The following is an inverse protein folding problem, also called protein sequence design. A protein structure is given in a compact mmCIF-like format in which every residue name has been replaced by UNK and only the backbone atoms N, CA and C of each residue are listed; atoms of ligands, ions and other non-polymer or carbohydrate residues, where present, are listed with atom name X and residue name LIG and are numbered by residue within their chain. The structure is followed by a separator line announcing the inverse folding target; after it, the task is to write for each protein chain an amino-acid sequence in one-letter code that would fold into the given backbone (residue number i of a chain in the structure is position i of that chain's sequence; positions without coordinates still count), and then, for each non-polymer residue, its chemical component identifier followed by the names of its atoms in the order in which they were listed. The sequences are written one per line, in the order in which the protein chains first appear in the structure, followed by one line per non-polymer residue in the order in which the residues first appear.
data_IF_675912518447
#
_entry.id   IF_675912518447
#
_cell.length_a   1.000
_cell.length_b   1.000
_cell.length_c   1.000
_cell.angle_alpha   90.00
_cell.angle_beta   90.00
_cell.angle_gamma   90.00
#
_symmetry.space_group_name_H-M   'P 1'
#
loop_
_entity.id
_entity.type
_entity.pdbx_description
1 polymer ?
#
# COMPACT_ATOMS: atom_id res chain seq x y z
N UNK A 1 -17.16 16.32 -7.56
CA UNK A 1 -16.31 16.27 -8.19
C UNK A 1 -14.92 15.85 -7.40
N UNK A 2 -14.21 16.96 -7.22
CA UNK A 2 -13.39 17.56 -6.27
C UNK A 2 -13.03 16.73 -5.04
N UNK A 3 -13.84 16.09 -4.19
CA UNK A 3 -13.45 15.16 -2.86
C UNK A 3 -13.76 13.47 -3.69
N UNK A 4 -13.95 13.35 -5.28
CA UNK A 4 -13.87 12.14 -5.52
C UNK A 4 -12.79 11.58 -5.33
N UNK A 5 -11.08 11.67 -5.94
CA UNK A 5 -10.02 11.47 -5.83
C UNK A 5 -9.76 10.98 -3.89
N UNK A 6 -10.04 11.77 -3.68
CA UNK A 6 -9.84 11.46 -1.77
C UNK A 6 -10.54 10.59 -1.75
N UNK A 7 -11.94 10.39 -1.48
CA UNK A 7 -12.98 9.39 -1.38
C UNK A 7 -12.46 7.97 -2.03
N UNK A 8 -12.43 8.05 -3.52
CA UNK A 8 -11.60 6.64 -3.70
C UNK A 8 -10.04 6.10 -3.49
N UNK A 9 -9.38 7.29 -2.89
CA UNK A 9 -8.25 6.62 -2.42
C UNK A 9 -8.43 6.34 -0.80
N UNK A 10 -9.13 7.06 -0.20
CA UNK A 10 -9.45 6.55 1.57
C UNK A 10 -10.48 4.95 1.17
N UNK A 11 -10.76 4.84 -0.21
CA UNK A 11 -11.07 3.41 0.04
C UNK A 11 -10.38 2.65 -0.63
N UNK A 12 -9.37 3.27 -1.19
CA UNK A 12 -8.01 2.53 -1.32
C UNK A 12 -7.19 2.12 -0.14
N UNK A 13 -6.83 2.97 0.84
CA UNK A 13 -6.26 2.99 2.13
C UNK A 13 -6.87 2.24 2.68
N UNK A 14 -8.95 1.90 2.78
CA UNK A 14 -9.51 0.89 3.37
C UNK A 14 -9.42 -0.56 3.07
N UNK A 15 -9.31 -0.76 1.83
CA UNK A 15 -8.83 -2.05 1.45
C UNK A 15 -7.33 -2.71 2.06
N UNK A 16 -6.47 -1.64 2.35
CA UNK A 16 -5.32 -2.12 3.38
C UNK A 16 -5.72 -2.08 4.61
N UNK A 17 -6.26 -1.43 5.15
CA UNK A 17 -6.96 -1.79 6.32
C UNK A 17 -8.30 -2.27 6.92
N UNK A 18 -8.76 -2.85 6.22
CA UNK A 18 -9.97 -3.64 5.93
C UNK A 18 -10.62 -4.68 5.05
N UNK A 19 -9.44 -5.38 4.77
CA UNK A 19 -9.68 -6.92 4.35
C UNK A 19 -10.31 -8.03 6.00
N UNK A 20 -11.22 -7.65 6.10
CA UNK A 20 -11.70 -8.00 7.34
C UNK A 20 -12.95 -8.66 8.35
N UNK A 21 -14.48 -8.22 7.92
CA UNK A 21 -15.47 -8.12 8.04
C UNK A 21 -16.73 -7.72 7.04
N UNK A 22 -17.65 -8.43 6.60
CA UNK A 22 -19.01 -8.00 6.01
C UNK A 22 -19.18 -6.66 6.41
N UNK A 23 -18.74 -5.82 7.67
CA UNK A 23 -19.14 -4.64 7.89
C UNK A 23 -17.53 -4.06 8.57
N UNK A 24 -16.61 -3.21 8.28
CA UNK A 24 -15.31 -2.17 8.85
C UNK A 24 -15.92 -2.09 10.17
N UNK A 25 -15.00 -2.21 11.37
CA UNK A 25 -14.36 -1.57 12.87
C UNK A 25 -13.59 -1.20 12.64
N UNK A 26 -13.10 -0.21 14.04
CA UNK A 26 -11.68 0.35 14.38
C UNK A 26 -11.81 2.06 14.52
N UNK A 27 -10.86 2.54 14.56
CA UNK A 27 -10.74 3.73 14.50
C UNK A 27 -9.53 3.97 13.31
N UNK A 28 -9.78 5.60 12.81
CA UNK A 28 -8.85 6.10 11.77
C UNK A 28 -8.53 7.36 12.08
N UNK A 29 -7.29 8.08 12.30
CA UNK A 29 -6.70 9.57 12.48
C UNK A 29 -6.33 9.79 11.48
N UNK A 30 -7.06 11.24 10.76
CA UNK A 30 -6.70 11.81 9.26
C UNK A 30 -6.14 13.17 9.56
N UNK A 31 -5.16 13.44 8.99
CA UNK A 31 -4.58 14.63 9.41
C UNK A 31 -4.92 15.83 8.26
N UNK A 32 -5.25 16.89 7.85
CA UNK A 32 -5.88 17.73 7.26
C UNK A 32 -5.71 18.89 7.11
N UNK A 33 -5.14 20.03 6.45
CA UNK A 33 -4.56 21.25 6.42
C UNK A 33 -6.21 22.09 6.41
N UNK A 34 -6.04 23.38 6.64
CA UNK A 34 -7.45 23.67 6.94
C UNK A 34 -8.57 24.12 6.00
N UNK A 35 -7.39 24.77 4.83
CA UNK A 35 -8.40 24.36 3.39
C UNK A 35 -9.14 23.11 2.70
N UNK A 36 -8.50 21.96 3.02
CA UNK A 36 -9.16 20.52 3.15
C UNK A 36 -10.14 20.76 3.67
N UNK A 37 -9.53 20.63 5.01
CA UNK A 37 -10.87 20.62 6.37
C UNK A 37 -12.14 21.40 5.90
N UNK A 38 -12.29 22.44 5.81
CA UNK A 38 -13.25 23.72 5.15
C UNK A 38 -14.25 23.46 3.92
N UNK A 39 -13.20 22.76 2.79
CA UNK A 39 -13.65 22.18 1.43
C UNK A 39 -14.53 20.15 1.38
N UNK A 40 -14.00 19.22 2.79
CA UNK A 40 -13.89 18.27 2.11
C UNK A 40 -14.28 17.24 3.72
N UNK A 41 -13.86 17.87 4.47
CA UNK A 41 -13.91 16.86 5.74
C UNK A 41 -15.63 16.82 6.28
N UNK A 42 -16.81 17.40 5.99
CA UNK A 42 -18.48 17.32 6.20
C UNK A 42 -18.73 16.54 5.22
N UNK A 43 -18.38 16.42 3.84
CA UNK A 43 -19.10 15.94 2.96
C UNK A 43 -18.06 14.28 2.99
N UNK A 44 -16.92 13.95 3.72
CA UNK A 44 -16.00 12.87 3.83
C UNK A 44 -16.97 12.48 5.13
N UNK A 45 -17.01 13.12 6.60
CA UNK A 45 -17.55 12.14 7.48
C UNK A 45 -18.89 11.77 6.82
N UNK A 46 -20.03 12.80 6.23
CA UNK A 46 -20.93 12.13 6.34
C UNK A 46 -21.12 10.92 5.44
N UNK A 47 -20.01 10.53 4.27
CA UNK A 47 -20.49 9.89 3.37
C UNK A 47 -19.56 8.27 3.89
N UNK A 48 -18.08 8.71 4.79
CA UNK A 48 -17.83 7.85 5.46
C UNK A 48 -18.95 7.16 6.53
N UNK A 49 -19.57 7.87 7.48
CA UNK A 49 -20.54 7.27 8.17
C UNK A 49 -21.66 6.28 7.62
N UNK A 50 -22.04 7.00 6.25
CA UNK A 50 -23.47 5.97 5.88
C UNK A 50 -22.04 4.61 5.32
N UNK A 51 -21.17 4.41 4.31
CA UNK A 51 -20.57 3.23 4.23
C UNK A 51 -19.71 2.63 5.47
N UNK A 52 -19.20 3.36 6.32
CA UNK A 52 -18.72 2.36 7.47
C UNK A 52 -18.85 2.86 8.91
N UNK A 53 -19.89 2.40 9.47
CA UNK A 53 -21.21 2.97 10.24
C UNK A 53 -20.34 2.93 11.42
N UNK A 54 -19.56 1.24 11.31
CA UNK A 54 -19.14 0.88 12.75
C UNK A 54 -17.51 1.51 12.86
N UNK A 55 -16.84 2.08 11.91
CA UNK A 55 -15.57 2.83 11.73
C UNK A 55 -15.32 4.20 12.72
N UNK A 56 -14.86 4.59 13.41
CA UNK A 56 -14.53 6.13 14.23
C UNK A 56 -13.51 6.51 13.47
N UNK A 57 -14.08 7.91 12.72
CA UNK A 57 -12.92 8.76 11.94
C UNK A 57 -12.84 9.96 12.30
N UNK A 58 -11.39 9.66 13.32
CA UNK A 58 -11.16 10.52 14.05
C UNK A 58 -10.23 12.22 12.92
N UNK A 59 -10.31 13.34 12.66
CA UNK A 59 -9.87 14.25 11.90
C UNK A 59 -9.20 15.16 12.93
N UNK A 60 -7.84 15.61 12.44
CA UNK A 60 -6.87 16.60 13.03
C UNK A 60 -6.64 17.03 12.06
N UNK A 61 -7.44 18.97 12.30
CA UNK A 61 -6.59 19.93 11.72
C UNK A 61 -5.17 20.47 12.21
N UNK A 62 -4.11 20.69 11.18
CA UNK A 62 -3.17 21.05 11.44
C UNK A 62 -2.45 21.77 9.64
N UNK A 63 -1.44 22.67 10.04
CA UNK A 63 -0.51 22.74 8.91
C UNK A 63 -0.16 21.99 8.25
N UNK A 64 0.75 21.86 7.09
CA UNK A 64 1.51 20.08 6.81
C UNK A 64 2.19 20.24 6.98
N UNK A 65 3.30 20.68 7.70
CA UNK A 65 4.48 20.54 8.44
C UNK A 65 4.28 20.00 9.67
N UNK A 66 3.17 20.47 10.74
CA UNK A 66 2.85 19.72 12.14
C UNK A 66 1.58 18.32 11.44
N UNK A 67 1.54 18.31 10.59
CA UNK A 67 0.41 17.31 10.01
C UNK A 67 1.26 15.81 9.53
N UNK A 68 2.83 16.46 9.07
CA UNK A 68 3.31 15.74 8.48
C UNK A 68 4.47 15.14 9.72
N UNK A 69 4.74 16.34 10.83
CA UNK A 69 5.21 15.49 12.02
C UNK A 69 4.90 14.44 12.68
N UNK A 70 2.87 14.98 12.82
CA UNK A 70 2.13 14.00 13.60
C UNK A 70 2.38 12.65 12.73
N UNK A 71 2.51 12.62 11.46
CA UNK A 71 2.02 11.45 10.71
C UNK A 71 3.43 10.42 10.91
N UNK A 72 5.04 11.37 10.58
CA UNK A 72 5.98 10.77 11.15
C UNK A 72 6.16 10.05 12.34
N UNK A 73 5.37 10.63 13.39
CA UNK A 73 5.78 10.61 14.87
C UNK A 73 4.74 9.02 15.47
N UNK A 74 3.57 8.46 14.63
CA UNK A 74 2.65 7.59 14.35
C UNK A 74 1.64 7.81 15.14
N UNK A 75 1.30 9.63 15.13
CA UNK A 75 0.11 10.43 15.85
C UNK A 75 -0.71 9.89 15.06
N UNK A 76 -0.95 10.29 13.46
CA UNK A 76 -1.98 9.72 12.38
C UNK A 76 -1.77 8.57 11.65
N UNK A 77 -2.48 8.17 11.10
CA UNK A 77 -2.76 6.58 10.14
C UNK A 77 -2.05 7.31 8.72
N UNK A 78 -3.36 8.46 8.44
CA UNK A 78 -2.69 8.94 7.16
C UNK A 78 -2.79 10.20 7.06
N UNK A 79 -2.11 10.80 6.43
CA UNK A 79 -2.57 12.34 5.92
C UNK A 79 -2.50 13.28 4.50
N UNK A 80 -3.33 14.10 4.78
CA UNK A 80 -3.02 15.34 3.30
C UNK A 80 -2.06 16.19 3.97
N UNK A 81 -1.57 16.59 2.47
CA UNK A 81 -0.37 17.46 3.14
C UNK A 81 -0.12 17.96 1.62
N UNK A 82 0.52 19.23 1.78
CA UNK A 82 0.79 19.97 0.23
C UNK A 82 2.33 19.61 0.26
N UNK A 83 3.17 19.50 -0.80
CA UNK A 83 4.31 19.00 -1.23
C UNK A 83 5.12 18.65 -0.17
N UNK A 84 4.62 17.35 -0.11
CA UNK A 84 5.31 16.39 0.94
C UNK A 84 6.90 16.11 0.45
N UNK A 85 7.83 16.43 1.73
CA UNK A 85 8.96 15.74 1.54
C UNK A 85 9.28 14.54 1.02
N UNK A 86 10.46 14.22 0.10
CA UNK A 86 10.85 13.30 -0.77
C UNK A 86 11.28 12.45 0.53
N UNK A 87 10.64 11.71 1.38
CA UNK A 87 11.65 11.01 2.52
C UNK A 87 11.61 9.15 1.95
N UNK A 88 12.88 8.08 2.40
CA UNK A 88 12.36 6.77 1.79
C UNK A 88 11.21 6.27 2.95
N UNK A 89 10.66 6.99 3.74
CA UNK A 89 9.61 6.04 5.17
C UNK A 89 7.99 6.65 4.69
N UNK A 90 7.84 7.57 3.23
CA UNK A 90 6.48 7.93 3.13
C UNK A 90 6.28 7.46 2.06
N UNK A 91 4.88 7.04 1.79
CA UNK A 91 4.04 6.70 0.42
C UNK A 91 3.28 8.30 -0.02
N UNK A 92 3.47 8.53 -1.05
CA UNK A 92 2.54 9.29 -1.30
C UNK A 92 1.49 9.91 -2.88
N UNK A 93 0.34 9.74 -2.55
CA UNK A 93 -0.16 9.90 -3.86
C UNK A 93 -0.68 11.16 -4.36
N UNK A 94 -0.49 11.40 -5.16
CA UNK A 94 -1.33 12.61 -6.10
C UNK A 94 -2.40 12.67 -5.87
N UNK A 95 -3.05 13.89 -5.24
CA UNK A 95 -5.05 13.94 -5.35
C UNK A 95 -5.05 15.42 -6.39
N UNK A 96 -4.60 16.57 -6.11
CA UNK A 96 -4.64 17.36 -6.88
C UNK A 96 -3.63 18.38 -7.08
N UNK A 97 -3.75 19.10 -8.23
CA UNK A 97 -2.80 20.09 -8.01
C UNK A 97 -3.79 21.30 -8.17
N UNK A 98 -3.55 22.51 -7.44
CA UNK A 98 -4.45 23.93 -7.01
C UNK A 98 -3.51 24.89 -7.84
N UNK A 99 -4.18 25.59 -8.57
CA UNK A 99 -3.44 27.23 -8.70
C UNK A 99 -3.35 27.86 -7.64
N UNK A 100 -2.77 28.48 -7.53
CA UNK A 100 -2.27 29.31 -6.16
C UNK A 100 -3.36 31.44 -6.97
N UNK A 101 -3.93 32.12 -6.42
CA UNK A 101 -4.34 33.17 -6.63
C UNK A 101 -3.76 34.44 -5.82
N UNK A 102 -3.81 35.59 -6.37
CA UNK A 102 -4.06 36.76 -5.35
C UNK A 102 -4.97 37.16 -5.33
N UNK A 103 -5.83 37.03 -4.03
CA UNK A 103 -7.07 37.18 -3.39
C UNK A 103 -7.26 38.85 -2.58
N UNK A 104 -8.30 39.59 -3.27
CA UNK A 104 -8.20 40.36 -3.09
C UNK A 104 -9.80 41.53 -2.77
N UNK A 105 -9.71 42.01 -2.43
CA UNK A 105 -11.08 43.62 -1.88
C UNK A 105 -11.63 43.44 -3.55
N UNK A 106 -13.20 43.71 -3.82
CA UNK A 106 -14.01 44.29 -4.48
C UNK A 106 -13.16 45.74 -5.12
N UNK A 107 -12.58 46.59 -6.24
CA UNK A 107 -11.94 47.37 -6.96
C UNK A 107 -10.21 47.77 -6.60
N UNK A 108 -9.86 46.36 -6.03
CA UNK A 108 -8.33 46.21 -6.18
C UNK A 108 -7.89 46.59 -7.43
N UNK A 109 -6.44 46.85 -7.12
CA UNK A 109 -5.51 47.09 -8.80
C UNK A 109 -5.99 46.19 -9.79
N UNK A 110 -5.79 46.97 -10.78
CA UNK A 110 -6.30 46.12 -12.27
C UNK A 110 -5.20 45.76 -12.76
N UNK A 111 -5.10 44.11 -12.10
CA UNK A 111 -4.35 43.15 -13.24
C UNK A 111 -5.47 43.16 -14.57
N UNK A 112 -4.93 43.13 -16.02
CA UNK A 112 -5.73 42.66 -17.01
C UNK A 112 -5.97 41.91 -17.24
N UNK A 113 -7.18 41.30 -17.00
CA UNK A 113 -8.11 40.21 -17.75
C UNK A 113 -7.68 39.06 -16.37
N UNK A 114 -8.54 39.13 -15.42
CA UNK A 114 -8.25 37.94 -14.26
C UNK A 114 -7.38 37.64 -13.70
N UNK A 115 -5.73 38.04 -14.07
CA UNK A 115 -4.60 37.36 -13.99
C UNK A 115 -3.43 38.69 -13.89
N UNK A 116 -2.36 38.49 -12.98
CA UNK A 116 -1.82 39.47 -12.60
C UNK A 116 -0.25 38.82 -12.39
N UNK A 117 0.98 39.18 -12.59
CA UNK A 117 2.58 39.12 -12.48
C UNK A 117 2.70 38.81 -11.32
N UNK A 118 3.47 37.52 -10.94
CA UNK A 118 3.99 37.93 -9.44
C UNK A 118 5.32 39.27 -8.88
N UNK A 119 5.39 40.00 -10.07
CA UNK A 119 6.24 41.22 -10.12
C UNK A 119 4.96 42.26 -9.86
N UNK A 120 4.25 42.24 -9.90
CA UNK A 120 2.74 43.16 -9.87
C UNK A 120 2.66 42.85 -8.23
N UNK A 121 3.02 42.49 -7.50
CA UNK A 121 2.45 41.84 -6.22
C UNK A 121 3.47 43.00 -5.12
N UNK A 122 5.03 43.36 -5.58
CA UNK A 122 5.59 44.39 -4.71
C UNK A 122 5.04 45.19 -4.62
N UNK A 123 5.47 45.36 -3.31
CA UNK A 123 4.76 47.08 -2.45
C UNK A 123 3.52 46.85 -1.90
N UNK A 124 2.64 45.31 -2.28
CA UNK A 124 1.18 45.10 -1.59
C UNK A 124 1.47 45.22 -0.37
N UNK A 125 0.29 45.04 0.90
CA UNK A 125 0.25 44.78 1.87
C UNK A 125 -0.27 43.51 2.15
N UNK A 126 0.78 42.10 2.11
CA UNK A 126 0.30 41.36 2.09
C UNK A 126 0.43 40.28 3.49
N UNK A 127 -0.92 39.62 3.85
CA UNK A 127 -1.80 39.18 4.96
C UNK A 127 -0.97 37.93 4.41
N UNK A 128 -0.29 36.76 5.09
CA UNK A 128 0.42 35.63 5.01
C UNK A 128 0.62 34.98 6.58
N UNK A 129 0.67 33.15 6.17
CA UNK A 129 1.05 32.53 7.11
C UNK A 129 2.41 33.02 7.82
N UNK A 130 2.63 32.29 9.21
CA UNK A 130 3.97 32.31 9.43
C UNK A 130 4.99 31.69 8.98
N UNK A 131 6.02 31.17 9.16
CA UNK A 131 7.37 30.45 9.06
C UNK A 131 6.99 29.49 9.98
N UNK A 132 7.63 28.15 10.04
CA UNK A 132 7.79 27.49 8.52
C UNK A 132 6.58 26.71 7.85
N UNK A 133 5.62 27.74 7.61
CA UNK A 133 4.34 27.68 6.84
C UNK A 133 4.31 26.98 5.46
N UNK A 134 3.96 26.00 4.73
CA UNK A 134 4.53 25.50 3.60
C UNK A 134 4.13 26.41 2.27
N UNK A 135 2.60 26.94 2.46
CA UNK A 135 2.25 28.37 1.29
C UNK A 135 3.45 29.48 1.17
N UNK A 136 3.45 29.60 2.79
CA UNK A 136 4.83 30.73 2.89
C UNK A 136 6.56 30.60 2.38
N UNK A 137 6.58 29.20 2.49
CA UNK A 137 7.95 29.36 1.92
C UNK A 137 7.87 29.16 0.53
N UNK A 138 6.56 28.44 -0.07
CA UNK A 138 6.70 28.21 -1.94
C UNK A 138 6.24 30.02 -2.24
N UNK A 139 5.78 31.15 -1.45
CA UNK A 139 5.61 31.93 -1.89
C UNK A 139 7.05 33.08 -1.80
N UNK A 140 7.65 32.72 -0.61
CA UNK A 140 9.36 33.48 -0.46
C UNK A 140 10.26 32.71 -1.22
N UNK A 141 10.27 31.83 -1.72
CA UNK A 141 11.37 30.95 -3.17
C UNK A 141 10.91 31.80 -4.14
N UNK A 142 9.41 31.86 -4.36
CA UNK A 142 9.19 32.69 -6.31
C UNK A 142 9.61 34.10 -6.16
N UNK A 143 8.96 34.65 -4.85
CA UNK A 143 9.30 35.96 -4.63
C UNK A 143 11.15 36.08 -4.80
N UNK A 144 11.44 35.57 -4.42
CA UNK A 144 13.02 35.22 -4.16
C UNK A 144 13.84 35.10 -5.77
N UNK A 145 13.25 34.26 -6.49
CA UNK A 145 13.77 33.37 -7.95
C UNK A 145 13.41 34.98 -9.03
N UNK A 146 12.19 35.85 -8.63
CA UNK A 146 12.32 36.68 -9.12
C UNK A 146 12.68 37.97 -9.15
N UNK A 147 13.89 37.81 -7.50
CA UNK A 147 14.03 39.10 -7.17
C UNK A 147 13.12 40.10 -6.40
N UNK A 148 11.51 39.94 -6.19
CA UNK A 148 11.18 40.79 -5.14
C UNK A 148 10.91 40.72 -3.86
N UNK A 149 10.56 42.45 -3.46
CA UNK A 149 10.47 42.07 -1.79
C UNK A 149 9.00 42.33 -1.83
N UNK A 150 8.61 40.97 -0.58
CA UNK A 150 7.35 40.94 -0.03
C UNK A 150 6.82 41.87 1.40
N UNK A 151 6.17 42.85 0.95
CA UNK A 151 5.62 43.84 2.03
C UNK A 151 4.57 42.61 2.75
N UNK A 152 5.30 42.35 3.92
CA UNK A 152 4.12 41.68 4.65
C UNK A 152 3.52 42.72 5.59
N UNK A 153 1.87 43.02 5.62
CA UNK A 153 1.62 43.72 6.94
C UNK A 153 1.14 42.94 7.77
N UNK A 154 0.75 41.72 7.51
CA UNK A 154 0.36 40.88 8.97
C UNK A 154 1.00 39.55 8.69
N UNK A 155 1.19 38.31 9.97
CA UNK A 155 1.07 37.43 9.84
C UNK A 155 0.55 36.46 10.79
N UNK A 156 -0.61 35.48 10.16
CA UNK A 156 -1.38 34.87 10.98
C UNK A 156 -1.11 33.22 10.63
N UNK A 157 -1.72 32.90 11.30
CA UNK A 157 -1.69 30.97 11.07
C UNK A 157 -3.13 30.62 11.42
N UNK A 158 -4.49 31.55 10.82
CA UNK A 158 -5.58 31.12 11.16
C UNK A 158 -6.37 31.81 9.84
N UNK A 159 -6.71 30.63 9.05
CA UNK A 159 -7.19 30.85 7.19
C UNK A 159 -8.57 31.71 7.52
N UNK A 160 -9.54 31.56 8.83
CA UNK A 160 -10.48 32.36 8.75
C UNK A 160 -9.73 33.91 8.93
N UNK A 161 -9.60 34.13 9.90
CA UNK A 161 -8.83 35.54 9.95
C UNK A 161 -7.94 36.30 9.05
N UNK A 162 -7.47 35.84 8.19
CA UNK A 162 -7.03 36.14 6.81
C UNK A 162 -7.90 36.49 6.08
N UNK A 163 -9.26 35.69 6.14
CA UNK A 163 -10.22 36.33 4.83
C UNK A 163 -10.82 36.99 5.12
N UNK A 164 -11.08 37.29 6.84
CA UNK A 164 -12.21 38.40 7.26
C UNK A 164 -11.20 39.57 7.14
N UNK A 165 -10.13 39.48 7.12
CA UNK A 165 -9.42 40.83 7.03
C UNK A 165 -9.44 41.43 5.48
N UNK A 166 -8.67 40.39 4.61
CA UNK A 166 -8.95 40.82 3.50
C UNK A 166 -10.24 41.13 2.40
N UNK A 167 -11.26 40.65 3.20
CA UNK A 167 -12.71 41.31 2.89
C UNK A 167 -12.97 42.68 3.78
N UNK A 168 -12.36 42.72 4.56
CA UNK A 168 -12.48 44.85 5.11
C UNK A 168 -11.52 45.20 4.45
N UNK A 169 -10.50 44.78 3.44
CA UNK A 169 -10.09 45.72 2.74
C UNK A 169 -8.76 46.15 3.45
N UNK A 170 -8.57 45.21 4.71
CA UNK A 170 -6.73 45.56 5.55
C UNK A 170 -5.69 45.06 4.28
N UNK A 171 -5.86 44.30 3.38
CA UNK A 171 -4.75 43.46 3.22
C UNK A 171 -5.12 42.76 2.08
N UNK A 172 -3.86 42.32 1.44
CA UNK A 172 -4.19 41.08 0.14
C UNK A 172 -3.72 39.82 0.81
N UNK A 173 -4.26 38.77 0.18
CA UNK A 173 -3.36 37.23 0.46
C UNK A 173 -3.23 36.56 -0.87
N UNK A 174 -2.43 35.31 -0.69
CA UNK A 174 -2.58 34.34 -1.90
C UNK A 174 -2.76 33.31 -0.73
N UNK A 175 -3.90 32.48 -1.84
CA UNK A 175 -4.72 31.08 -1.55
C UNK A 175 -5.57 30.67 -2.91
N UNK A 176 -5.19 29.45 -2.61
CA UNK A 176 -6.33 28.55 -3.54
C UNK A 176 -7.77 29.32 -3.84
N UNK A 177 -8.45 28.71 -5.04
CA UNK A 177 -9.59 29.54 -4.99
C UNK A 177 -10.47 28.89 -4.23
N UNK A 178 -10.38 27.66 -3.75
CA UNK A 178 -11.48 27.17 -3.01
C UNK A 178 -11.91 27.47 -1.36
N UNK A 179 -11.44 28.11 -0.60
CA UNK A 179 -11.60 28.40 0.53
C UNK A 179 -12.30 29.81 0.57
N UNK A 180 -11.96 30.50 -0.53
CA UNK A 180 -12.88 31.53 -0.66
C UNK A 180 -13.94 31.39 -1.87
N UNK A 181 -14.43 30.67 -1.79
CA UNK A 181 -15.63 30.45 -2.92
C UNK A 181 -16.62 31.06 -2.54
N UNK A 182 -16.93 30.93 -1.22
CA UNK A 182 -18.33 31.86 -0.92
C UNK A 182 -18.51 33.24 -0.82
N UNK A 183 -17.18 33.93 -0.73
CA UNK A 183 -16.86 35.58 -0.66
C UNK A 183 -16.72 35.51 -2.16
N UNK A 184 -16.47 34.73 -3.01
CA UNK A 184 -16.44 35.13 -4.43
C UNK A 184 -17.53 35.02 -4.97
N UNK A 185 -18.71 34.08 -4.70
CA UNK A 185 -19.79 33.95 -5.00
C UNK A 185 -20.88 35.05 -4.65
N UNK A 186 -20.50 36.05 -3.17
CA UNK A 186 -20.77 37.33 -2.78
C UNK A 186 -20.24 38.49 -3.20
N UNK A 187 -19.37 38.02 -4.58
CA UNK A 187 -19.10 39.33 -4.36
C UNK A 187 -17.95 39.92 -3.52
N UNK A 188 -17.77 39.44 -2.73
CA UNK A 188 -17.06 40.32 -1.24
C UNK A 188 -15.19 39.86 -1.51
N UNK A 189 -15.21 39.27 -2.62
CA UNK A 189 -13.51 39.09 -3.11
C UNK A 189 -12.99 39.02 -4.90
N UNK A 190 -12.11 39.08 -4.71
CA UNK A 190 -11.95 38.49 -6.46
C UNK A 190 -10.19 37.86 -6.55
N UNK A 191 -10.50 37.14 -7.06
CA UNK A 191 -8.80 36.60 -7.78
C UNK A 191 -8.71 37.15 -8.98
N UNK A 192 -7.34 36.95 -8.80
CA UNK A 192 -6.65 37.63 -9.89
C UNK A 192 -5.17 36.34 -10.11
N UNK A 193 -5.46 35.24 -11.02
CA UNK A 193 -4.04 34.35 -11.30
C UNK A 193 -2.83 34.84 -11.44
N UNK A 194 -2.35 34.54 -10.42
CA UNK A 194 -0.49 34.47 -10.70
C UNK A 194 0.04 33.93 -12.11
N UNK A 195 0.41 34.86 -12.65
CA UNK A 195 1.37 34.36 -13.39
C UNK A 195 2.42 34.90 -13.69
N UNK A 196 3.82 34.38 -14.51
CA UNK A 196 5.17 34.77 -14.50
C UNK A 196 6.04 35.26 -13.24
N UNK A 197 5.94 33.96 -12.48
CA UNK A 197 5.85 32.33 -12.87
C UNK A 197 4.36 32.45 -12.02
N UNK A 198 3.82 31.21 -12.90
CA UNK A 198 2.23 30.95 -12.32
C UNK A 198 2.64 29.98 -11.09
N UNK A 199 1.87 30.34 -9.90
CA UNK A 199 2.10 29.42 -8.36
C UNK A 199 1.18 28.18 -8.51
N UNK A 200 2.01 26.97 -8.39
CA UNK A 200 0.74 25.61 -8.07
C UNK A 200 1.59 25.25 -6.67
N UNK A 201 0.41 24.10 -6.33
CA UNK A 201 1.18 23.44 -5.06
C UNK A 201 0.40 22.08 -5.61
N UNK A 202 0.88 20.97 -5.23
CA UNK A 202 0.41 19.68 -4.97
C UNK A 202 -0.07 19.37 -4.26
N UNK A 203 -1.55 18.94 -3.71
CA UNK A 203 -2.07 18.24 -2.33
C UNK A 203 -1.89 16.46 -2.84
N UNK A 204 -1.11 16.13 -1.91
CA UNK A 204 -0.83 14.96 -1.62
C UNK A 204 -1.57 14.17 -0.48
N UNK A 205 -1.80 12.48 -0.99
CA UNK A 205 -2.33 11.71 0.58
C UNK A 205 -0.87 11.15 0.61
N UNK A 206 -0.43 11.05 2.35
CA UNK A 206 1.06 10.71 2.50
C UNK A 206 0.64 9.69 3.67
N UNK A 207 0.91 8.54 3.73
CA UNK A 207 1.01 7.36 4.92
C UNK A 207 2.63 6.96 5.11
N UNK A 208 2.95 6.97 6.29
CA UNK A 208 3.88 5.66 6.58
C UNK A 208 4.75 4.24 6.33
N UNK A 209 6.03 4.28 5.93
CA UNK A 209 6.06 2.57 5.50
C UNK A 209 6.35 1.98 6.81
N UNK A 210 6.71 2.83 8.36
CA UNK A 210 7.70 2.62 9.47
C UNK A 210 6.14 2.22 10.22
N UNK A 211 4.87 2.36 9.80
CA UNK A 211 3.59 1.85 10.10
C UNK A 211 3.05 1.43 8.87
N UNK A 212 3.48 0.81 8.08
CA UNK A 212 2.86 -0.07 7.09
C UNK A 212 1.67 -0.31 6.96
N UNK A 213 0.49 -0.13 6.24
CA UNK A 213 -0.81 -0.18 6.41
C UNK A 213 -0.81 -1.63 5.77
N UNK A 214 -0.20 -2.39 6.62
CA UNK A 214 0.14 -4.09 5.95
C UNK A 214 0.46 -4.45 4.25
N UNK A 215 1.96 -4.03 4.09
CA UNK A 215 1.94 -4.48 2.83
C UNK A 215 2.24 -5.80 2.64
N UNK A 216 2.19 -6.77 3.39
CA UNK A 216 2.28 -8.31 3.35
C UNK A 216 1.21 -8.82 2.68
N UNK A 217 1.20 -9.88 1.91
CA UNK A 217 0.33 -10.50 0.76
C UNK A 217 -0.70 -10.15 0.28
N UNK A 218 -0.09 -8.79 -0.60
CA UNK A 218 -0.71 -8.13 -1.73
C UNK A 218 -0.28 -8.54 -3.08
N UNK A 219 -1.42 -8.87 -3.51
CA UNK A 219 -1.08 -8.84 -5.63
C UNK A 219 -1.72 -7.60 -6.22
N UNK A 220 -0.76 -7.46 -7.18
CA UNK A 220 -0.61 -5.69 -7.44
C UNK A 220 -1.11 -6.17 -9.44
N UNK A 221 -1.75 -5.74 -9.54
CA UNK A 221 -2.17 -5.53 -11.39
C UNK A 221 -1.97 -4.09 -11.65
N UNK A 222 -0.74 -4.23 -12.61
CA UNK A 222 -0.67 -3.04 -13.10
C UNK A 222 -0.95 -3.29 -14.48
N UNK A 223 -1.09 -1.66 -15.42
CA UNK A 223 -1.77 -2.05 -16.93
C UNK A 223 0.46 -2.02 -17.47
N UNK A 224 0.08 -2.28 -18.49
CA UNK A 224 1.89 -2.85 -19.32
C UNK A 224 1.65 -1.63 -20.00
N UNK A 225 1.09 -1.25 -20.42
CA UNK A 225 1.44 -0.01 -21.58
C UNK A 225 1.82 0.96 -20.75
N UNK A 226 0.68 1.41 -19.65
CA UNK A 226 1.31 2.67 -18.80
C UNK A 226 2.00 2.78 -17.47
N UNK A 227 1.70 1.91 -17.19
CA UNK A 227 2.87 1.39 -15.51
C UNK A 227 1.50 1.22 -14.73
N UNK A 228 0.28 1.99 -14.80
CA UNK A 228 -0.76 2.61 -14.07
C UNK A 228 -1.16 1.17 -13.41
N UNK A 229 -1.45 1.60 -11.71
CA UNK A 229 -1.86 0.50 -11.08
C UNK A 229 -3.82 0.68 -11.71
N UNK A 230 -4.23 -0.50 -11.64
CA UNK A 230 -5.41 -1.09 -11.97
C UNK A 230 -5.83 -1.73 -11.02
N UNK A 231 -5.75 -2.22 -10.07
CA UNK A 231 -6.07 -2.53 -8.90
C UNK A 231 -4.85 -3.70 -8.06
N UNK A 232 -5.76 -3.90 -6.48
CA UNK A 232 -4.77 -4.22 -5.65
C UNK A 232 -5.58 -4.65 -4.79
N UNK A 233 -5.20 -6.27 -4.25
CA UNK A 233 -5.74 -7.36 -3.55
C UNK A 233 -5.08 -7.37 -2.35
N UNK A 234 -5.91 -7.54 -1.06
CA UNK A 234 -5.18 -8.41 0.17
C UNK A 234 -5.31 -9.55 0.03
N UNK A 235 -4.06 -10.58 0.38
CA UNK A 235 -4.70 -11.64 1.33
C UNK A 235 -4.44 -12.21 2.32
N UNK A 236 -4.05 -11.21 3.22
CA UNK A 236 -4.18 -11.11 4.80
C UNK A 236 -5.21 -11.25 5.36
N UNK A 237 -5.92 -12.67 6.14
CA UNK A 237 -6.85 -12.27 6.68
C UNK A 237 -7.49 -11.91 7.35
N UNK A 238 -8.65 -11.53 7.86
CA UNK A 238 -9.28 -10.84 8.57
C UNK A 238 -9.50 -10.89 10.16
N UNK A 239 -8.40 -11.63 10.73
CA UNK A 239 -8.33 -11.67 12.08
C UNK A 239 -7.46 -11.20 12.88
N UNK A 240 -6.29 -11.13 11.77
CA UNK A 240 -5.21 -10.18 12.17
C UNK A 240 -4.61 -9.01 11.70
N UNK A 241 -5.50 -8.18 11.71
CA UNK A 241 -5.54 -6.84 11.30
C UNK A 241 -4.71 -6.57 9.63
N UNK A 242 -4.89 -7.42 9.42
CA UNK A 242 -3.72 -7.15 8.03
C UNK A 242 -2.74 -6.98 7.59
N UNK A 243 -1.85 -7.79 9.31
CA UNK A 243 -0.72 -7.63 9.57
C UNK A 243 -0.30 -9.04 8.58
N UNK A 244 1.36 -9.07 8.72
CA UNK A 244 2.26 -10.33 8.53
C UNK A 244 3.21 -10.27 9.99
N UNK A 245 3.09 -11.39 10.28
CA UNK A 245 4.06 -12.22 11.52
C UNK A 245 5.06 -12.84 10.88
N UNK A 246 6.28 -12.22 10.57
CA UNK A 246 7.61 -12.66 9.97
C UNK A 246 8.25 -13.55 11.37
N UNK A 247 8.06 -14.95 11.32
CA UNK A 247 8.22 -15.72 12.34
C UNK A 247 9.53 -15.88 12.88
N UNK A 248 10.76 -16.28 11.73
CA UNK A 248 12.14 -16.55 12.19
C UNK A 248 13.06 -15.57 12.38
N UNK A 249 13.01 -14.19 11.42
CA UNK A 249 14.14 -13.24 11.89
C UNK A 249 13.56 -12.28 13.01
N UNK A 250 12.09 -12.28 13.46
CA UNK A 250 12.04 -11.42 14.83
C UNK A 250 12.05 -12.85 15.77
N UNK A 251 12.47 -14.12 15.88
CA UNK A 251 13.01 -15.02 17.18
C UNK A 251 13.98 -15.15 17.37
N UNK A 252 15.11 -15.45 16.28
CA UNK A 252 16.06 -16.21 15.87
C UNK A 252 17.39 -14.32 15.33
N UNK A 253 17.22 -13.90 14.80
CA UNK A 253 18.25 -12.34 14.49
C UNK A 253 17.89 -10.99 14.67
N UNK A 254 16.90 -10.65 15.34
CA UNK A 254 16.92 -9.32 15.80
C UNK A 254 16.45 -9.43 17.08
N UNK A 255 17.11 -8.36 18.02
CA UNK A 255 17.07 -7.70 19.57
C UNK A 255 15.69 -7.47 19.59
N UNK A 256 15.01 -8.19 20.42
CA UNK A 256 13.43 -8.08 20.71
C UNK A 256 13.07 -6.38 21.20
N UNK A 257 14.07 -5.57 21.43
CA UNK A 257 14.43 -4.07 21.70
C UNK A 257 13.52 -3.30 20.45
N UNK A 258 13.95 -4.26 18.83
CA UNK A 258 13.24 -3.57 17.88
C UNK A 258 11.61 -3.60 17.81
N UNK A 259 11.00 -2.26 17.41
CA UNK A 259 9.82 -1.60 17.17
C UNK A 259 8.99 -1.90 15.64
N UNK A 260 9.78 -2.86 15.56
CA UNK A 260 9.27 -4.26 13.97
C UNK A 260 8.50 -5.49 14.16
N UNK A 261 8.82 -6.12 14.98
CA UNK A 261 8.65 -7.76 15.60
C UNK A 261 6.88 -7.44 16.02
N UNK A 262 6.22 -8.47 15.10
CA UNK A 262 4.74 -7.93 16.33
C UNK A 262 5.02 -9.06 17.86
N UNK A 263 3.90 -8.64 18.55
CA UNK A 263 4.26 -9.77 19.84
C UNK A 263 4.34 -10.98 19.56
N UNK A 264 4.96 -11.86 20.12
CA UNK A 264 4.90 -13.36 20.41
C UNK A 264 4.09 -14.39 19.91
N UNK A 265 3.86 -14.75 18.90
CA UNK A 265 2.99 -15.85 18.22
C UNK A 265 3.00 -17.23 18.35
N UNK A 266 2.71 -17.36 19.80
CA UNK A 266 3.03 -18.98 19.78
C UNK A 266 1.97 -20.05 19.43
N UNK A 267 1.15 -19.71 18.55
CA UNK A 267 0.11 -20.99 17.60
C UNK A 267 1.26 -21.03 16.29
N UNK A 268 2.41 -20.39 16.06
CA UNK A 268 3.01 -20.74 14.16
C UNK A 268 2.13 -20.04 13.32
N UNK A 269 1.14 -19.42 13.73
CA UNK A 269 -0.20 -19.12 12.37
C UNK A 269 -0.01 -17.28 11.81
N UNK A 270 0.98 -17.09 11.21
CA UNK A 270 1.51 -15.62 11.26
C UNK A 270 2.04 -14.96 9.60
N UNK A 271 3.28 -16.12 9.45
CA UNK A 271 4.20 -15.56 7.99
C UNK A 271 2.75 -15.83 6.91
N UNK A 272 2.50 -14.65 6.17
CA UNK A 272 1.11 -14.23 5.57
C UNK A 272 2.16 -13.93 4.27
N UNK A 273 3.01 -13.71 3.78
CA UNK A 273 3.62 -13.13 3.18
C UNK A 273 3.30 -14.15 1.38
N UNK A 274 3.43 -13.35 0.42
CA UNK A 274 3.36 -14.83 -0.39
C UNK A 274 4.90 -14.86 -0.57
N UNK A 275 5.13 -16.49 -0.74
CA UNK A 275 6.70 -16.55 -0.57
C UNK A 275 6.70 -17.41 -2.33
N UNK A 276 5.46 -17.82 -2.87
CA UNK A 276 5.67 -18.07 -4.18
C UNK A 276 4.74 -16.89 -5.25
N UNK A 277 5.63 -17.03 -6.43
CA UNK A 277 5.48 -16.08 -7.15
C UNK A 277 3.99 -16.32 -7.76
N UNK A 278 3.44 -15.20 -8.07
CA UNK A 278 1.67 -15.43 -8.42
C UNK A 278 1.94 -15.63 -10.01
N UNK A 279 0.74 -16.88 -9.94
CA UNK A 279 0.67 -17.59 -11.70
C UNK A 279 -0.33 -16.93 -12.33
N UNK A 280 -0.30 -16.66 -13.48
CA UNK A 280 -1.26 -16.42 -14.53
C UNK A 280 -1.59 -17.61 -15.26
N UNK A 281 -2.62 -18.22 -15.21
CA UNK A 281 -3.26 -19.27 -15.63
C UNK A 281 -4.66 -19.51 -16.79
N UNK A 282 -4.41 -19.69 -18.31
CA UNK A 282 -5.68 -20.00 -18.19
C UNK A 282 -6.01 -21.11 -18.26
N UNK A 283 -7.49 -21.15 -17.59
CA UNK A 283 -8.25 -22.86 -17.48
C UNK A 283 -8.56 -23.10 -18.68
N UNK A 284 -9.37 -24.47 -18.92
CA UNK A 284 -9.74 -25.31 -19.51
C UNK A 284 -10.96 -24.69 -20.79
N UNK A 285 -11.88 -23.76 -19.80
CA UNK A 285 -12.79 -23.02 -20.52
C UNK A 285 -12.58 -21.92 -21.04
N UNK A 286 -11.40 -21.32 -20.95
CA UNK A 286 -10.84 -20.64 -21.72
C UNK A 286 -10.61 -19.42 -20.84
N UNK A 287 -11.35 -19.56 -19.61
CA UNK A 287 -10.90 -18.15 -18.50
C UNK A 287 -9.49 -18.00 -18.03
N UNK A 288 -9.42 -16.60 -17.88
CA UNK A 288 -8.04 -16.45 -17.09
C UNK A 288 -8.26 -16.63 -14.82
N UNK A 289 -6.93 -17.02 -14.70
CA UNK A 289 -6.85 -17.21 -13.26
C UNK A 289 -5.85 -16.74 -12.75
N UNK A 290 -5.58 -15.83 -11.55
CA UNK A 290 -4.52 -15.89 -10.96
C UNK A 290 -4.26 -16.22 -9.59
N UNK A 291 -3.30 -17.05 -9.65
CA UNK A 291 -3.04 -17.99 -8.30
C UNK A 291 -1.63 -17.74 -7.55
N UNK A 292 -1.91 -17.30 -6.23
CA UNK A 292 -1.12 -16.60 -5.08
C UNK A 292 -1.29 -17.85 -3.88
N UNK A 293 -0.12 -18.28 -3.51
CA UNK A 293 0.31 -19.14 -1.98
C UNK A 293 1.21 -18.32 -1.13
N UNK A 294 0.60 -18.16 0.58
CA UNK A 294 1.29 -17.76 1.23
C UNK A 294 2.03 -18.22 2.19
N UNK A 295 3.01 -18.38 2.56
CA UNK A 295 3.59 -18.64 3.49
C UNK A 295 2.76 -19.55 5.05
N UNK A 296 1.96 -19.27 5.36
CA UNK A 296 0.88 -19.95 6.46
C UNK A 296 0.25 -20.77 5.48
N UNK A 297 0.63 -21.40 4.74
CA UNK A 297 -0.11 -22.55 3.89
C UNK A 297 -1.22 -22.06 3.01
N UNK A 298 -1.70 -21.27 3.17
CA UNK A 298 -2.85 -20.95 1.78
C UNK A 298 -3.10 -20.96 0.49
N UNK A 299 -3.57 -21.12 -0.09
CA UNK A 299 -3.22 -20.68 -1.52
C UNK A 299 -5.12 -20.08 -2.21
N UNK A 300 -4.68 -19.19 -3.17
CA UNK A 300 -5.93 -18.37 -3.54
C UNK A 300 -5.91 -18.79 -4.82
N UNK A 301 -7.24 -18.71 -5.79
CA UNK A 301 -7.46 -18.02 -6.73
C UNK A 301 -7.85 -17.23 -6.50
N UNK A 302 -7.68 -15.75 -7.75
CA UNK A 302 -8.12 -14.71 -8.21
C UNK A 302 -8.89 -14.49 -9.58
N UNK A 303 -9.73 -13.82 -9.66
CA UNK A 303 -10.17 -13.40 -11.02
C UNK A 303 -9.58 -11.66 -11.20
N UNK A 304 -8.76 -12.36 -12.94
CA UNK A 304 -7.52 -10.70 -12.97
C UNK A 304 -8.77 -9.72 -12.77
N UNK A 305 -9.79 -10.41 -14.03
CA UNK A 305 -10.45 -9.19 -14.57
C UNK A 305 -11.65 -8.71 -13.98
N UNK A 306 -12.43 -9.43 -12.66
CA UNK A 306 -13.03 -8.15 -11.31
C UNK A 306 -11.95 -8.23 -10.09
N UNK A 307 -11.29 -7.40 -10.69
CA UNK A 307 -10.45 -6.21 -9.47
C UNK A 307 -9.52 -7.61 -8.60
N UNK A 308 -9.04 -8.83 -9.07
CA UNK A 308 -8.60 -9.81 -7.96
C UNK A 308 -9.80 -10.81 -7.34
N UNK A 309 -10.99 -10.38 -7.56
CA UNK A 309 -11.98 -11.00 -6.87
C UNK A 309 -11.40 -12.58 -6.22
N UNK A 310 -11.60 -13.19 -4.97
CA UNK A 310 -11.62 -14.48 -4.86
C UNK A 310 -12.27 -15.51 -5.21
N UNK A 311 -11.63 -16.54 -6.62
CA UNK A 311 -12.91 -17.24 -6.87
C UNK A 311 -13.14 -18.31 -5.93
N UNK A 312 -12.45 -18.87 -5.43
CA UNK A 312 -11.89 -19.73 -3.70
C UNK A 312 -10.60 -19.55 -3.51
N UNK A 313 -10.20 -20.33 -2.27
CA UNK A 313 -9.06 -20.15 -1.48
C UNK A 313 -9.44 -21.44 -0.64
N UNK A 314 -8.18 -21.88 -0.33
CA UNK A 314 -7.49 -23.38 0.59
C UNK A 314 -6.66 -22.90 1.36
N UNK A 315 -6.72 -24.49 2.19
CA UNK A 315 -5.56 -24.21 3.11
C UNK A 315 -4.88 -25.47 2.86
N UNK A 316 -3.47 -25.56 2.71
CA UNK A 316 -3.28 -27.24 2.32
C UNK A 316 -1.91 -27.06 3.34
N UNK A 317 -1.56 -26.08 4.09
CA UNK A 317 -0.21 -26.11 5.07
C UNK A 317 -0.58 -26.02 6.22
N UNK A 318 0.30 -25.99 7.53
CA UNK A 318 -0.18 -25.21 8.35
C UNK A 318 0.03 -23.73 8.78
N UNK A 319 1.61 -24.04 8.23
CA UNK A 319 2.38 -22.67 8.15
C UNK A 319 3.22 -22.73 9.04
N UNK A 320 4.49 -23.69 8.60
CA UNK A 320 5.96 -24.18 9.71
C UNK A 320 6.23 -22.30 9.83
N UNK A 321 7.68 -22.48 10.69
CA UNK A 321 8.53 -21.32 10.87
C UNK A 321 9.46 -20.83 9.70
N UNK A 322 9.26 -22.20 8.87
CA UNK A 322 10.12 -21.72 7.51
C UNK A 322 8.47 -21.27 6.35
N UNK A 323 7.57 -21.26 6.56
CA UNK A 323 6.29 -21.58 5.61
C UNK A 323 5.47 -22.98 5.44
N UNK A 324 4.69 -22.73 4.27
CA UNK A 324 3.83 -23.49 4.27
C UNK A 324 4.41 -23.73 2.19
N UNK A 325 3.71 -22.41 1.80
CA UNK A 325 4.30 -22.22 0.04
C UNK A 325 5.11 -21.19 0.35
N UNK A 326 6.31 -21.45 -0.01
CA UNK A 326 7.45 -20.76 -0.13
C UNK A 326 8.25 -20.71 -1.01
N UNK A 327 8.76 -21.21 -2.36
CA UNK A 327 9.45 -20.81 -3.32
C UNK A 327 8.88 -20.80 -5.11
N UNK A 328 7.96 -21.64 -4.91
CA UNK A 328 6.72 -21.57 -6.09
C UNK A 328 5.94 -22.87 -6.17
N UNK A 329 5.06 -22.55 -6.71
CA UNK A 329 4.10 -23.97 -7.53
C UNK A 329 3.97 -23.70 -9.07
N UNK A 330 3.04 -24.80 -9.14
CA UNK A 330 2.95 -25.01 -10.73
C UNK A 330 1.92 -25.43 -11.08
N UNK A 331 1.00 -24.72 -12.73
CA UNK A 331 -0.12 -25.01 -12.50
C UNK A 331 -0.64 -25.44 -14.41
N UNK A 332 -1.13 -26.48 -14.30
CA UNK A 332 -1.61 -26.82 -15.55
C UNK A 332 -3.06 -26.04 -16.04
N UNK A 333 -3.41 -27.07 -17.15
CA UNK A 333 -5.06 -26.26 -17.31
C UNK A 333 -5.99 -26.70 -16.26
N UNK A 334 -6.07 -28.09 -15.54
CA UNK A 334 -6.87 -28.40 -14.43
C UNK A 334 -6.44 -28.53 -13.32
N UNK A 335 -5.09 -28.34 -13.08
CA UNK A 335 -3.96 -28.35 -11.93
C UNK A 335 -3.33 -27.03 -11.45
N UNK A 336 -3.37 -26.98 -10.00
CA UNK A 336 -2.50 -26.24 -9.16
C UNK A 336 -1.79 -27.37 -8.34
N UNK A 337 -0.23 -27.53 -8.52
CA UNK A 337 0.41 -27.93 -8.02
C UNK A 337 1.33 -27.24 -6.87
N UNK A 338 0.96 -28.03 -5.47
CA UNK A 338 1.65 -26.89 -4.11
C UNK A 338 2.42 -27.94 -3.60
N UNK A 339 3.82 -27.13 -3.59
CA UNK A 339 4.34 -27.87 -2.18
C UNK A 339 4.30 -26.90 -1.18
N UNK A 340 4.38 -28.16 0.05
CA UNK A 340 3.94 -27.41 0.95
C UNK A 340 5.24 -27.48 2.16
N UNK A 341 5.91 -26.90 2.44
CA UNK A 341 6.77 -27.35 3.53
C UNK A 341 6.97 -27.76 4.65
N UNK A 342 5.85 -26.44 5.58
CA UNK A 342 5.84 -26.96 7.31
C UNK A 342 6.70 -27.27 7.93
N UNK A 343 8.00 -26.61 8.06
CA UNK A 343 9.51 -26.81 8.71
C UNK A 343 8.89 -26.26 10.39
N UNK A 344 9.16 -26.80 11.24
CA UNK A 344 9.34 -26.14 12.46
C UNK A 344 10.84 -25.93 13.36
N UNK A 345 10.82 -25.00 14.07
CA UNK A 345 11.97 -24.52 14.86
C UNK A 345 13.21 -25.54 14.94
N UNK A 346 12.42 -27.05 15.54
CA UNK A 346 13.94 -27.94 15.54
C UNK A 346 14.03 -28.61 14.32
N UNK A 347 13.76 -28.12 13.29
CA UNK A 347 13.62 -28.49 11.53
C UNK A 347 12.99 -29.40 11.09
N UNK A 348 12.00 -30.50 12.25
CA UNK A 348 11.00 -31.07 11.82
C UNK A 348 10.44 -30.98 10.46
N UNK A 349 10.20 -31.21 9.55
CA UNK A 349 9.02 -30.93 8.59
C UNK A 349 7.78 -32.00 8.30
N UNK A 350 6.87 -31.75 8.36
CA UNK A 350 5.48 -32.09 7.99
C UNK A 350 4.78 -31.79 6.63
N UNK A 351 5.43 -30.96 5.94
CA UNK A 351 4.84 -31.21 4.79
C UNK A 351 4.67 -31.50 3.62
N UNK A 352 4.25 -31.30 2.38
CA UNK A 352 3.31 -32.40 1.90
C UNK A 352 3.21 -32.06 0.14
N UNK A 353 3.18 -32.53 -1.07
CA UNK A 353 2.80 -32.42 -2.25
C UNK A 353 1.11 -32.64 -2.45
N UNK A 354 0.37 -31.13 -3.03
CA UNK A 354 -0.69 -31.32 -3.43
C UNK A 354 -1.27 -31.15 -5.13
N UNK A 355 -1.92 -31.13 -4.90
CA UNK A 355 -2.98 -31.01 -6.44
C UNK A 355 -4.03 -30.10 -5.67
N UNK A 356 -4.61 -29.53 -6.62
CA UNK A 356 -5.68 -28.44 -6.30
C UNK A 356 -6.78 -28.19 -7.55
N UNK A 357 -7.91 -28.78 -7.64
CA UNK A 357 -8.98 -28.61 -8.95
C UNK A 357 -8.53 -26.89 -9.11
N UNK A 358 -8.32 -26.13 -10.34
CA UNK A 358 -7.96 -24.73 -10.23
C UNK A 358 -9.69 -24.31 -10.59
N UNK A 359 -10.64 -24.91 -11.02
CA UNK A 359 -12.22 -24.82 -10.95
C UNK A 359 -12.87 -24.81 -9.78
N UNK A 360 -12.32 -25.48 -8.57
CA UNK A 360 -13.29 -25.65 -7.83
C UNK A 360 -12.46 -25.45 -6.11
N UNK A 361 -11.20 -25.10 -5.97
CA UNK A 361 -10.11 -25.34 -5.15
C UNK A 361 -9.99 -26.82 -4.05
N UNK A 362 -10.93 -27.70 -4.92
CA UNK A 362 -10.93 -28.82 -4.28
C UNK A 362 -9.48 -29.43 -4.07
N UNK A 363 -9.19 -30.10 -3.44
CA UNK A 363 -8.08 -31.09 -3.37
C UNK A 363 -8.37 -32.34 -4.16
N UNK A 364 -7.69 -32.44 -4.98
CA UNK A 364 -7.79 -33.85 -6.25
C UNK A 364 -6.93 -35.16 -5.25
N UNK A 365 -5.46 -34.83 -4.75
CA UNK A 365 -4.66 -35.50 -4.32
C UNK A 365 -3.54 -34.73 -3.12
N UNK A 366 -3.40 -35.49 -2.25
CA UNK A 366 -1.90 -35.23 -1.41
C UNK A 366 -1.32 -35.93 -0.64
N UNK A 367 -0.20 -36.07 -0.87
CA UNK A 367 1.52 -36.76 -0.49
C UNK A 367 1.47 -36.03 0.29
N UNK A 368 1.99 -37.00 1.35
CA UNK A 368 2.84 -36.39 2.87
C UNK A 368 4.16 -36.33 2.10
N UNK A 369 5.23 -35.80 2.72
CA UNK A 369 6.58 -35.47 2.76
C UNK A 369 7.15 -37.10 2.66
N UNK A 370 8.02 -37.19 2.10
CA UNK A 370 8.73 -38.90 2.47
C UNK A 370 9.51 -39.04 3.43
N UNK A 371 9.90 -40.50 4.17
CA UNK A 371 10.19 -40.72 5.04
C UNK A 371 11.75 -40.37 4.99
N UNK A 372 12.07 -39.96 6.46
CA UNK A 372 13.29 -39.07 6.21
C UNK A 372 14.87 -39.82 6.21
N UNK A 373 15.10 -39.31 4.85
CA UNK A 373 16.03 -39.67 4.04
C UNK A 373 17.53 -38.68 4.26
N UNK A 374 17.32 -37.95 5.53
CA UNK A 374 18.93 -37.30 5.93
C UNK A 374 19.79 -37.91 7.01
N UNK A 375 19.38 -39.42 7.11
CA UNK A 375 20.60 -40.14 8.16
C UNK A 375 21.74 -40.50 6.93
N UNK A 376 22.90 -39.72 8.03
CA UNK A 376 23.86 -39.61 7.20
C UNK A 376 24.35 -38.95 6.41
N UNK A 377 23.75 -37.79 5.57
CA UNK A 377 24.22 -36.73 4.81
C UNK A 377 24.94 -35.84 5.59
N UNK A 378 25.90 -35.12 4.65
CA UNK A 378 26.73 -34.19 5.06
C UNK A 378 26.36 -33.35 5.13
N UNK A 379 25.34 -32.73 4.51
CA UNK A 379 24.85 -31.16 5.11
C UNK A 379 23.54 -30.92 5.85
N UNK A 380 23.76 -30.72 7.52
CA UNK A 380 23.26 -30.03 8.02
C UNK A 380 23.08 -28.87 7.93
N UNK A 381 21.57 -28.19 7.60
CA UNK A 381 20.12 -28.62 8.20
C UNK A 381 19.42 -29.23 7.10
N UNK A 382 19.42 -31.06 7.06
CA UNK A 382 18.58 -31.44 6.01
C UNK A 382 17.21 -32.40 7.01
N UNK A 383 15.86 -31.87 6.10
CA UNK A 383 14.60 -32.53 6.28
C UNK A 383 14.30 -33.01 4.97
N UNK A 384 12.99 -33.22 5.11
CA UNK A 384 12.30 -33.66 3.89
C UNK A 384 11.20 -33.04 3.30
N UNK A 385 11.37 -31.58 3.61
CA UNK A 385 10.56 -30.49 3.34
C UNK A 385 10.41 -30.16 2.19
N UNK A 386 9.82 -29.91 1.19
CA UNK A 386 9.37 -29.56 0.27
C UNK A 386 9.95 -27.96 -0.46
N UNK A 387 10.94 -27.17 -0.11
CA UNK A 387 11.26 -25.99 -0.42
C UNK A 387 12.10 -25.24 -1.31
N UNK A 388 11.51 -26.23 -2.74
CA UNK A 388 11.81 -25.90 -4.00
C UNK A 388 10.73 -25.43 -4.93
N UNK A 389 11.11 -24.59 -6.26
CA UNK A 389 9.85 -24.13 -6.91
C UNK A 389 9.80 -25.56 -7.58
N UNK A 390 8.75 -25.76 -7.87
CA UNK A 390 8.36 -27.02 -9.07
C UNK A 390 7.91 -26.92 -10.28
N UNK A 391 8.38 -27.87 -10.96
CA UNK A 391 7.82 -27.87 -12.35
C UNK A 391 6.97 -28.90 -12.83
N UNK A 392 5.83 -28.34 -13.71
CA UNK A 392 4.91 -29.53 -14.09
C UNK A 392 5.49 -29.46 -15.44
N UNK A 393 5.54 -30.70 -16.29
CA UNK A 393 5.54 -31.54 -17.28
C UNK A 393 4.84 -32.14 -18.10
N UNK A 394 4.09 -32.17 -18.73
CA UNK A 394 2.97 -33.15 -19.48
C UNK A 394 2.05 -34.30 -18.06
N UNK A 395 2.63 -35.19 -17.97
CA UNK A 395 2.04 -35.85 -16.74
C UNK A 395 2.79 -36.01 -15.33
N UNK A 396 3.97 -35.37 -15.09
CA UNK A 396 4.49 -35.32 -14.46
C UNK A 396 4.90 -34.08 -13.60
N UNK A 397 5.28 -33.67 -12.45
CA UNK A 397 5.57 -33.00 -11.54
C UNK A 397 6.63 -33.07 -10.83
N UNK A 398 7.94 -32.37 -11.12
CA UNK A 398 8.66 -32.45 -10.67
C UNK A 398 9.29 -31.46 -9.64
N UNK A 399 9.71 -31.83 -8.14
CA UNK A 399 9.83 -31.21 -7.32
C UNK A 399 10.95 -31.66 -6.85
N UNK A 400 11.96 -30.57 -5.91
CA UNK A 400 12.87 -31.31 -5.43
C UNK A 400 13.04 -30.35 -3.74
N UNK A 401 13.31 -32.04 -3.04
CA UNK A 401 13.15 -31.40 -1.34
C UNK A 401 14.79 -31.27 -1.00
N UNK A 402 14.71 -30.36 0.21
CA UNK A 402 15.70 -30.17 1.21
C UNK A 402 16.52 -31.29 1.78
N UNK A 403 16.00 -33.03 1.24
CA UNK A 403 16.72 -33.96 1.98
C UNK A 403 17.78 -34.11 0.91
N UNK A 404 17.83 -33.51 -0.37
CA UNK A 404 18.62 -34.08 -1.58
C UNK A 404 18.25 -34.78 -2.45
N UNK A 405 16.54 -35.27 -2.57
CA UNK A 405 16.16 -35.44 -3.62
C UNK A 405 15.83 -34.71 -4.47
N UNK A 406 15.63 -34.95 -5.97
CA UNK A 406 14.46 -34.49 -6.58
C UNK A 406 13.74 -36.28 -7.47
N UNK A 407 12.92 -35.51 -7.13
CA UNK A 407 11.20 -36.27 -7.20
C UNK A 407 10.84 -36.09 -8.78
N UNK A 408 9.84 -36.89 -9.92
CA UNK A 408 8.94 -36.92 -10.09
C UNK A 408 7.73 -37.34 -9.87
N UNK A 409 6.61 -36.50 -9.83
CA UNK A 409 4.99 -37.38 -9.21
C UNK A 409 3.90 -37.68 -10.34
N UNK A 410 3.18 -38.11 -10.38
CA UNK A 410 2.36 -38.39 -12.08
C UNK A 410 1.18 -37.41 -11.12
N UNK A 411 0.77 -36.41 -12.19
CA UNK A 411 0.25 -35.11 -11.87
C UNK A 411 -1.65 -35.58 -11.54
N UNK A 412 -1.70 -36.86 -11.95
CA UNK A 412 -3.12 -37.71 -11.71
C UNK A 412 -2.97 -37.96 -10.34
N UNK A 413 -2.30 -38.69 -9.81
CA UNK A 413 -2.48 -39.69 -8.76
C UNK A 413 -1.47 -38.80 -7.30
N UNK A 414 -0.64 -38.43 -7.58
CA UNK A 414 0.41 -37.85 -6.90
C UNK A 414 1.53 -38.90 -6.79
N UNK A 415 1.24 -40.07 -7.03
CA UNK A 415 2.15 -41.38 -6.47
C UNK A 415 3.76 -41.11 -7.36
N UNK A 416 4.72 -40.89 -6.54
CA UNK A 416 6.26 -41.01 -6.83
C UNK A 416 6.48 -42.12 -7.78
N UNK A 417 6.62 -41.61 -9.06
CA UNK A 417 7.25 -42.34 -10.29
C UNK A 417 8.45 -42.72 -10.15
N UNK A 418 9.52 -41.72 -9.34
CA UNK A 418 11.21 -41.69 -9.44
C UNK A 418 11.46 -40.76 -8.57
N UNK A 419 12.68 -41.78 -7.92
CA UNK A 419 13.24 -40.59 -7.05
C UNK A 419 14.61 -40.63 -7.28
N UNK A 420 15.39 -39.42 -7.42
CA UNK A 420 17.35 -39.37 -7.99
C UNK A 420 17.60 -38.22 -6.45
N UNK A 421 18.83 -39.05 -5.93
CA UNK A 421 19.78 -38.59 -5.00
C UNK A 421 20.95 -37.28 -5.48
N UNK A 422 20.75 -36.11 -5.19
CA UNK A 422 21.37 -34.98 -6.06
C UNK A 422 22.84 -35.38 -5.05
N UNK A 423 22.76 -35.42 -3.53
CA UNK A 423 23.91 -36.08 -2.86
C UNK A 423 24.90 -36.69 -3.40
N UNK A 424 25.08 -37.39 -4.45
CA UNK A 424 25.94 -38.29 -4.80
C UNK A 424 27.05 -37.75 -5.67
N UNK A 425 28.47 -38.04 -5.12
CA UNK A 425 29.43 -37.63 -5.92
C UNK A 425 29.37 -37.59 -7.72
N UNK A 426 29.47 -36.05 -8.03
CA UNK A 426 29.71 -36.28 -9.36
C UNK A 426 30.87 -35.97 -10.66
N UNK A 427 31.58 -36.32 -11.41
CA UNK A 427 32.53 -36.47 -11.64
C UNK A 427 32.50 -34.84 -12.50
N UNK A 428 33.01 -33.70 -12.40
CA UNK A 428 32.84 -32.57 -12.79
C UNK A 428 33.40 -32.50 -14.79
N UNK A 429 32.85 -31.59 -15.42
CA UNK A 429 33.15 -31.61 -16.66
C UNK A 429 34.74 -31.09 -16.50
N UNK A 430 35.19 -30.43 -15.77
CA UNK A 430 36.68 -29.88 -16.15
C UNK A 430 37.89 -30.54 -15.21
N UNK A 431 37.35 -31.96 -14.35
CA UNK A 431 38.50 -32.68 -14.01
C UNK A 431 39.31 -33.68 -14.67
#
# INVERSE_FOLDING_TARGET
ERGKPLLAHLDQLKCDIVAMTREPTGSVTLGVPPTVSQMLVSPLLARFAKIYPKVSLEVVEGFSGHVYEWLVNGRLDVAVIYNAPRTRNLEADRLLVEDLFLVCPPGAPAGTRDRISLRRIEGLPLILPRRPHGLRLLIDAAASECGINLTISHQIDALNVIKDLVTSGSGYTILPSAPVYRELRAGQLVLRKLIDPALTRTLLLVSTTQRPLSFAARVVALDMTTGAKRWVRSLAPAQMGGQDIYHLGCETWVDETRSTCPPVNPSGQGDRDLGAPVILQTRADGSDVLLAGSKDGMVYALDPDASGAILWQRRLGRGGELGGVEYGMAADRERLYVPIADVDADLVASGSMNAVNLATGEIDWRVAGSNDTCVGKPVPPCNNAYLSAITVIDNLVLAGNNDGHLRAFDTTTGKVLWSYDTTQPVTPVND
#
